data_IF_885140448096
#
_entry.id   IF_885140448096
#
_cell.length_a   1.000
_cell.length_b   1.000
_cell.length_c   1.000
_cell.angle_alpha   90.00
_cell.angle_beta   90.00
_cell.angle_gamma   90.00
#
_symmetry.space_group_name_H-M   'P 1'
#
loop_
_entity.id
_entity.type
_entity.pdbx_description
1 polymer ?
#
# COMPACT_ATOMS: atom_id res chain seq x y z
N UNK A 1 -19.46 3.62 7.32
CA UNK A 1 -17.73 3.49 6.89
C UNK A 1 -17.30 2.79 8.62
N UNK A 2 -16.65 1.45 8.91
CA UNK A 2 -15.84 1.38 10.13
C UNK A 2 -15.17 2.11 10.47
N UNK A 3 -14.65 2.30 11.79
CA UNK A 3 -13.37 2.76 11.98
C UNK A 3 -12.66 1.63 13.14
N UNK A 4 -11.39 1.08 12.75
CA UNK A 4 -10.56 0.03 13.67
C UNK A 4 -10.42 0.52 15.22
N UNK A 5 -9.98 0.33 16.21
CA UNK A 5 -9.29 0.70 17.54
C UNK A 5 -8.69 -0.05 17.73
N UNK A 6 -7.63 0.41 18.05
CA UNK A 6 -5.96 -0.08 18.83
C UNK A 6 -6.26 0.38 19.82
N UNK A 7 -5.87 -0.36 21.09
CA UNK A 7 -5.81 0.13 22.78
C UNK A 7 -4.03 0.40 22.91
N UNK A 8 -3.74 1.44 23.30
CA UNK A 8 -2.61 1.62 23.31
C UNK A 8 -2.60 1.50 25.05
N UNK A 9 -1.30 1.59 25.74
CA UNK A 9 -1.36 1.75 27.28
C UNK A 9 -1.75 3.06 27.74
N UNK A 10 -2.05 4.15 26.77
CA UNK A 10 -2.07 5.48 27.26
C UNK A 10 -3.52 5.75 26.78
N UNK A 11 -3.73 5.58 25.36
CA UNK A 11 -5.52 5.83 25.09
C UNK A 11 -6.18 4.83 24.00
N UNK A 12 -7.01 4.91 23.22
CA UNK A 12 -7.76 4.13 22.24
C UNK A 12 -7.18 4.88 21.03
N UNK A 13 -6.73 4.40 20.06
CA UNK A 13 -6.37 5.01 18.65
C UNK A 13 -7.78 4.76 17.48
N UNK A 14 -8.42 4.97 17.15
CA UNK A 14 -8.86 5.08 16.09
C UNK A 14 -8.48 5.30 14.80
N UNK A 15 -8.98 4.38 14.12
CA UNK A 15 -8.40 4.23 12.21
C UNK A 15 -9.12 4.17 11.61
N UNK A 16 -9.24 5.04 10.65
CA UNK A 16 -10.21 4.98 9.61
C UNK A 16 -9.39 4.72 7.95
N UNK A 17 -10.46 4.17 7.11
CA UNK A 17 -9.17 3.87 5.68
C UNK A 17 -9.96 4.82 4.36
N UNK A 18 -9.58 4.91 4.02
CA UNK A 18 -9.71 4.89 2.37
C UNK A 18 -9.25 3.80 1.71
N UNK A 19 -9.81 2.87 0.55
CA UNK A 19 -9.36 2.07 0.03
C UNK A 19 -9.04 2.62 -1.26
N UNK A 20 -8.73 2.93 -2.31
CA UNK A 20 -8.61 3.32 -3.80
C UNK A 20 -8.18 2.21 -4.80
N UNK A 21 -9.01 0.83 -5.38
CA UNK A 21 -8.70 0.13 -5.41
C UNK A 21 -7.82 -0.58 -6.84
N UNK A 22 -7.82 0.53 -7.56
CA UNK A 22 -7.09 0.37 -8.46
C UNK A 22 -7.48 1.92 -9.82
N UNK A 23 -6.19 1.84 -11.12
CA UNK A 23 -7.00 3.60 -11.64
C UNK A 23 -7.91 2.87 -12.82
N UNK A 24 -8.89 3.75 -12.47
CA UNK A 24 -9.80 3.40 -13.62
C UNK A 24 -9.40 4.58 -15.00
N UNK A 25 -9.46 3.81 -16.22
CA UNK A 25 -9.65 3.70 -17.58
C UNK A 25 -10.79 5.04 -18.06
N UNK A 26 -9.99 6.39 -17.32
CA UNK A 26 -11.29 7.63 -17.56
C UNK A 26 -10.68 8.50 -18.30
N UNK A 27 -11.44 9.69 -19.00
CA UNK A 27 -10.77 10.46 -19.76
C UNK A 27 -9.71 11.33 -19.06
N UNK A 28 -8.88 11.76 -19.73
CA UNK A 28 -7.41 12.35 -18.89
C UNK A 28 -8.00 14.09 -18.00
N UNK A 29 -9.07 14.73 -18.41
CA UNK A 29 -9.67 15.70 -17.85
C UNK A 29 -10.11 14.90 -16.42
N UNK A 30 -10.84 14.13 -16.15
CA UNK A 30 -11.77 13.08 -15.34
C UNK A 30 -10.72 12.77 -14.17
N UNK A 31 -9.32 12.37 -14.95
CA UNK A 31 -8.72 11.65 -14.05
C UNK A 31 -7.78 12.97 -13.25
N UNK A 32 -7.25 13.49 -13.74
CA UNK A 32 -6.98 15.04 -13.45
C UNK A 32 -7.33 15.88 -12.32
N UNK A 33 -9.07 16.05 -12.42
CA UNK A 33 -9.70 16.33 -11.79
C UNK A 33 -10.00 15.80 -10.83
N UNK A 34 -10.22 14.01 -10.76
CA UNK A 34 -10.00 13.29 -9.52
C UNK A 34 -9.06 12.89 -8.69
N UNK A 35 -7.49 13.49 -9.23
CA UNK A 35 -6.33 13.56 -8.56
C UNK A 35 -6.13 14.63 -7.66
N UNK A 36 -6.85 16.20 -8.41
CA UNK A 36 -7.09 17.32 -8.22
C UNK A 36 -7.60 16.96 -6.84
N UNK A 37 -9.22 16.74 -6.87
CA UNK A 37 -9.72 16.32 -5.51
C UNK A 37 -9.30 15.20 -4.68
N UNK A 38 -8.81 14.37 -4.65
CA UNK A 38 -8.19 13.77 -3.84
C UNK A 38 -7.05 14.27 -2.86
N UNK A 39 -6.23 15.31 -3.50
CA UNK A 39 -4.95 15.72 -3.35
C UNK A 39 -5.61 17.11 -2.36
N UNK A 40 -6.67 17.47 -2.79
CA UNK A 40 -7.43 18.58 -1.94
C UNK A 40 -8.03 18.12 -0.78
N UNK A 41 -8.60 16.82 -0.77
CA UNK A 41 -9.09 16.30 0.77
C UNK A 41 -8.18 15.61 1.66
N UNK A 42 -6.97 15.75 1.04
CA UNK A 42 -5.79 15.40 2.12
C UNK A 42 -4.93 16.36 3.00
N UNK A 43 -5.10 17.56 2.29
CA UNK A 43 -5.09 19.18 2.79
C UNK A 43 -6.20 18.81 4.30
N UNK A 44 -6.94 18.44 4.37
CA UNK A 44 -7.66 18.29 5.46
C UNK A 44 -7.37 17.63 6.54
N UNK A 45 -6.65 16.58 6.28
CA UNK A 45 -5.62 15.65 7.39
C UNK A 45 -5.10 15.99 8.62
N UNK A 46 -4.21 17.43 8.69
CA UNK A 46 -3.97 17.92 9.57
C UNK A 46 -4.79 18.59 10.62
N UNK A 47 -6.15 18.97 10.59
CA UNK A 47 -7.25 19.70 10.86
C UNK A 47 -7.98 18.43 11.77
N UNK A 48 -7.90 16.91 11.54
CA UNK A 48 -8.26 16.09 12.68
C UNK A 48 -7.90 15.95 13.50
N UNK A 49 -6.76 16.39 13.60
CA UNK A 49 -5.35 16.07 14.65
C UNK A 49 -5.68 14.89 15.60
N UNK A 50 -4.33 14.22 15.92
CA UNK A 50 -4.38 13.00 16.23
C UNK A 50 -3.07 12.43 15.98
N UNK A 51 -2.94 10.80 15.59
CA UNK A 51 -1.33 10.14 16.22
C UNK A 51 -1.05 10.00 14.89
N UNK A 52 -1.54 10.13 13.43
CA UNK A 52 -0.93 10.54 12.32
C UNK A 52 -1.82 9.85 11.17
N UNK A 53 -1.03 9.41 10.00
CA UNK A 53 -1.87 9.03 9.16
C UNK A 53 -0.80 7.91 8.10
N UNK A 54 -0.98 7.92 7.02
CA UNK A 54 0.04 7.07 6.62
C UNK A 54 -0.84 6.05 5.17
N UNK A 55 -0.33 5.94 3.85
CA UNK A 55 -0.90 5.86 3.27
C UNK A 55 0.32 4.53 2.46
N UNK A 56 -1.26 3.27 2.31
CA UNK A 56 -0.11 2.01 1.57
C UNK A 56 -0.32 1.92 -0.26
N UNK A 57 0.66 1.49 -0.49
CA UNK A 57 0.60 1.46 -2.19
C UNK A 57 1.30 -0.45 -2.37
N UNK A 58 0.04 -0.95 -2.80
CA UNK A 58 0.94 -2.23 -3.10
C UNK A 58 0.07 -2.58 -4.91
N UNK A 59 1.32 -3.06 -5.40
CA UNK A 59 1.57 -3.86 -6.50
C UNK A 59 1.64 -5.33 -6.83
N UNK A 60 0.85 -5.35 -7.39
CA UNK A 60 0.20 -7.14 -7.85
C UNK A 60 0.37 -6.63 -9.54
N UNK A 61 2.07 -7.39 -9.75
CA UNK A 61 2.55 -7.52 -11.24
C UNK A 61 1.53 -7.79 -11.86
N UNK A 62 1.70 -7.08 -13.19
CA UNK A 62 0.70 -7.28 -14.55
C UNK A 62 -1.19 -7.32 -14.04
N UNK A 63 -1.29 -7.20 -12.57
CA UNK A 63 -2.82 -6.95 -12.52
C UNK A 63 -3.12 -5.63 -11.87
N UNK A 64 -2.41 -5.17 -10.95
CA UNK A 64 -3.45 -4.08 -10.00
C UNK A 64 -2.01 -3.23 -9.45
N UNK A 65 -2.52 -1.88 -9.52
CA UNK A 65 -1.95 -0.98 -8.56
C UNK A 65 -2.89 -0.32 -7.44
N UNK A 66 -2.54 -1.01 -5.92
CA UNK A 66 -3.49 -0.46 -5.44
C UNK A 66 -3.33 0.77 -3.99
N UNK A 67 -4.31 1.42 -3.30
CA UNK A 67 -3.68 2.86 -2.58
C UNK A 67 -4.56 2.15 -1.37
N UNK A 68 -4.11 2.48 -0.33
CA UNK A 68 -4.86 2.70 1.31
C UNK A 68 -4.58 3.47 1.90
N UNK A 69 -5.26 4.88 2.17
CA UNK A 69 -5.10 5.99 2.75
C UNK A 69 -5.55 5.78 4.40
N UNK A 70 -4.73 5.47 5.56
CA UNK A 70 -5.27 5.49 6.82
C UNK A 70 -5.17 6.94 7.32
N UNK A 71 -5.96 6.90 8.34
CA UNK A 71 -6.40 8.19 9.23
C UNK A 71 -6.34 7.60 10.63
N UNK A 72 -5.33 8.43 11.62
CA UNK A 72 -5.77 8.24 13.08
C UNK A 72 -5.91 9.25 13.67
N UNK A 73 -6.63 8.95 14.68
CA UNK A 73 -6.89 10.15 15.80
C UNK A 73 -7.51 9.36 17.05
N UNK A 74 -7.37 9.74 18.50
CA UNK A 74 -7.64 9.37 19.60
C UNK A 74 -9.09 9.48 19.90
N UNK A 75 -9.73 8.59 20.47
CA UNK A 75 -11.34 8.39 20.37
C UNK A 75 -12.20 9.59 20.37
N UNK A 76 -11.64 10.89 21.42
CA UNK A 76 -11.94 11.90 21.33
C UNK A 76 -12.25 12.30 20.15
N UNK A 77 -11.73 12.42 18.91
CA UNK A 77 -11.75 13.06 17.77
C UNK A 77 -12.36 11.87 17.10
N UNK A 78 -13.26 11.02 17.44
CA UNK A 78 -13.67 10.50 16.24
C UNK A 78 -14.79 11.36 15.08
N UNK A 79 -15.11 11.93 15.62
CA UNK A 79 -16.24 12.84 14.95
C UNK A 79 -15.37 13.78 13.91
N UNK A 80 -14.21 14.44 14.55
CA UNK A 80 -13.14 14.91 13.38
C UNK A 80 -12.76 13.94 12.43
N UNK A 81 -12.07 12.47 12.54
CA UNK A 81 -12.05 11.56 12.10
C UNK A 81 -13.19 11.19 10.86
N UNK A 82 -14.02 11.15 11.27
CA UNK A 82 -15.46 10.91 10.00
C UNK A 82 -15.36 12.19 9.50
N UNK A 83 -15.06 13.18 9.63
CA UNK A 83 -15.75 14.68 8.72
C UNK A 83 -14.73 14.37 7.79
N UNK A 84 -13.51 14.27 7.95
CA UNK A 84 -12.00 13.89 7.27
C UNK A 84 -12.69 13.05 6.29
N UNK A 85 -12.82 11.61 6.22
CA UNK A 85 -12.82 10.41 5.58
C UNK A 85 -14.57 10.57 4.67
N UNK A 86 -15.40 11.29 5.36
CA UNK A 86 -16.68 11.06 4.40
C UNK A 86 -17.01 11.69 3.35
N UNK A 87 -16.22 12.69 3.15
CA UNK A 87 -15.60 13.49 1.80
C UNK A 87 -15.25 12.56 0.49
N UNK A 88 -14.44 11.42 0.76
CA UNK A 88 -14.00 10.69 -0.22
C UNK A 88 -14.87 10.21 -1.11
N UNK A 89 -16.12 9.97 -0.44
CA UNK A 89 -17.11 9.28 -1.50
C UNK A 89 -17.28 10.19 -2.25
N UNK A 90 -17.00 11.23 -2.30
CA UNK A 90 -17.73 12.30 -3.75
C UNK A 90 -16.69 11.63 -5.09
N UNK A 91 -15.69 11.26 -4.34
CA UNK A 91 -14.85 10.69 -5.43
C UNK A 91 -15.40 9.21 -6.41
N UNK A 92 -16.24 8.99 -5.51
CA UNK A 92 -17.05 7.94 -6.53
C UNK A 92 -18.10 9.08 -7.46
N UNK A 93 -18.44 9.72 -6.99
CA UNK A 93 -19.51 10.20 -7.98
C UNK A 93 -18.98 11.02 -9.32
N UNK A 94 -17.17 10.81 -9.66
CA UNK A 94 -16.35 11.17 -10.38
C UNK A 94 -16.06 9.81 -11.19
N UNK A 95 -15.96 8.78 -10.41
CA UNK A 95 -15.08 7.61 -11.35
C UNK A 95 -15.77 6.72 -10.15
N UNK A 96 -17.10 6.08 -10.66
CA UNK A 96 -17.35 4.98 -9.91
C UNK A 96 -16.20 3.43 -9.61
N UNK A 97 -16.25 3.31 -8.48
CA UNK A 97 -14.99 2.24 -7.63
C UNK A 97 -13.93 2.73 -7.74
N UNK A 98 -13.69 4.04 -7.55
CA UNK A 98 -12.70 4.80 -7.02
C UNK A 98 -11.99 4.91 -5.73
N UNK A 99 -12.69 5.27 -5.19
CA UNK A 99 -12.70 5.37 -3.72
C UNK A 99 -13.79 4.30 -2.73
N UNK A 100 -13.46 3.76 -2.11
CA UNK A 100 -14.12 2.99 -0.96
C UNK A 100 -14.04 3.20 0.93
N UNK A 101 -14.94 2.93 1.16
CA UNK A 101 -14.80 3.03 2.67
C UNK A 101 -15.04 1.77 3.35
N UNK A 102 -14.37 1.15 3.87
CA UNK A 102 -14.67 -0.41 4.67
C UNK A 102 -15.96 -0.33 5.56
N UNK A 103 -16.99 -1.19 5.78
CA UNK A 103 -18.32 -1.19 6.59
C UNK A 103 -17.83 -1.97 7.14
N UNK A 104 -17.08 -2.72 7.67
CA UNK A 104 -16.96 -4.34 8.73
C UNK A 104 -15.40 -4.25 9.02
N UNK A 105 -14.98 -5.03 10.25
CA UNK A 105 -13.98 -5.26 10.03
C UNK A 105 -13.14 -6.03 9.34
N UNK A 106 -13.91 -6.91 8.93
CA UNK A 106 -13.43 -7.75 7.66
C UNK A 106 -12.97 -7.15 6.31
N UNK A 107 -13.36 -6.40 5.89
CA UNK A 107 -12.88 -5.40 4.81
C UNK A 107 -12.22 -4.51 5.13
N UNK A 108 -11.91 -4.12 6.10
CA UNK A 108 -10.93 -3.75 6.56
C UNK A 108 -9.50 -4.68 6.88
N UNK A 109 -9.44 -5.22 7.75
CA UNK A 109 -8.46 -5.95 8.12
C UNK A 109 -8.28 -7.02 6.77
N UNK A 110 -8.81 -7.13 5.21
CA UNK A 110 -8.43 -7.60 4.43
C UNK A 110 -7.28 -6.45 3.55
N UNK A 111 -7.23 -5.85 3.71
CA UNK A 111 -6.65 -4.14 3.13
C UNK A 111 -5.57 -3.68 3.82
N UNK A 112 -5.82 -3.94 5.75
CA UNK A 112 -4.52 -3.57 6.16
C UNK A 112 -3.77 -4.42 6.35
N UNK A 113 -3.84 -5.82 6.34
CA UNK A 113 -2.92 -7.03 5.80
C UNK A 113 -2.30 -6.89 4.12
N UNK A 114 -2.92 -6.32 3.63
CA UNK A 114 -2.37 -6.42 1.96
C UNK A 114 -1.37 -6.12 2.03
N UNK A 115 0.22 -6.14 2.55
CA UNK A 115 1.46 -6.08 2.60
C UNK A 115 2.22 -7.18 2.20
N UNK A 116 3.29 -7.12 0.93
CA UNK A 116 4.10 -8.71 1.26
C UNK A 116 5.12 -8.72 2.75
N UNK A 117 5.70 -10.12 2.75
CA UNK A 117 5.92 -10.69 4.20
C UNK A 117 7.03 -9.95 4.52
N UNK A 118 8.69 -9.93 3.65
CA UNK A 118 9.59 -9.11 3.76
C UNK A 118 9.91 -7.93 3.84
N UNK A 119 10.15 -7.51 4.70
CA UNK A 119 9.43 -5.72 4.96
C UNK A 119 11.21 -5.46 5.34
N UNK A 120 11.32 -3.85 5.05
CA UNK A 120 12.56 -3.08 5.21
C UNK A 120 11.97 -1.83 5.24
N UNK A 121 12.38 -1.51 6.17
CA UNK A 121 12.31 -0.12 6.98
C UNK A 121 13.29 0.68 5.87
N UNK A 122 12.88 1.92 5.27
CA UNK A 122 13.99 2.75 4.93
C UNK A 122 14.72 3.97 5.93
N UNK A 123 15.30 3.52 6.76
CA UNK A 123 16.27 4.15 7.26
C UNK A 123 17.77 4.20 7.49
N UNK A 124 18.16 5.46 7.33
CA UNK A 124 19.57 5.29 7.18
C UNK A 124 20.56 4.91 8.75
N UNK A 125 21.78 4.48 8.72
CA UNK A 125 22.36 4.40 10.03
C UNK A 125 22.74 5.58 10.16
N UNK A 126 22.98 5.72 11.88
CA UNK A 126 23.45 7.22 12.82
C UNK A 126 24.24 7.39 12.14
N UNK A 127 25.06 7.79 11.35
CA UNK A 127 26.49 8.41 11.11
C UNK A 127 27.04 9.61 11.91
N UNK A 128 28.15 9.20 11.93
CA UNK A 128 29.23 10.22 13.09
C UNK A 128 30.41 10.33 12.39
N UNK A 129 30.82 11.64 12.96
CA UNK A 129 31.93 12.45 12.27
C UNK A 129 32.64 13.00 13.60
N UNK A 130 33.18 12.93 14.29
CA UNK A 130 34.20 13.62 15.20
C UNK A 130 32.93 13.53 16.26
N UNK A 131 32.58 14.69 16.98
CA UNK A 131 31.24 14.68 17.58
C UNK A 131 29.93 14.80 17.59
N UNK A 132 30.01 15.48 15.91
CA UNK A 132 28.83 15.50 15.04
C UNK A 132 28.05 13.97 14.66
N UNK A 133 26.49 14.15 15.10
CA UNK A 133 25.73 13.27 13.94
C UNK A 133 25.08 13.87 12.79
N UNK A 134 25.12 12.96 11.48
CA UNK A 134 24.85 13.75 9.97
C UNK A 134 23.65 12.79 9.52
N UNK A 135 22.83 13.69 9.90
CA UNK A 135 21.22 13.43 9.31
C UNK A 135 21.32 13.09 7.42
N UNK A 136 20.70 12.19 7.31
CA UNK A 136 20.66 11.41 5.70
C UNK A 136 19.30 11.43 5.33
N UNK A 137 18.58 12.19 4.89
CA UNK A 137 17.19 12.41 4.50
C UNK A 137 16.75 11.49 2.84
N UNK A 138 17.70 9.92 2.68
CA UNK A 138 16.99 9.28 2.03
C UNK A 138 15.83 8.80 1.86
N UNK A 139 15.17 8.76 1.08
CA UNK A 139 13.40 8.32 0.90
C UNK A 139 13.40 7.28 -0.46
N UNK A 140 12.36 6.44 -0.30
CA UNK A 140 11.98 5.43 -1.21
C UNK A 140 11.10 6.37 -2.00
N UNK A 141 10.05 7.48 -1.19
CA UNK A 141 8.93 8.17 -2.31
C UNK A 141 9.61 8.63 -3.48
N UNK A 142 10.95 8.95 -3.40
CA UNK A 142 11.09 9.89 -4.80
C UNK A 142 11.73 8.97 -6.00
N UNK A 143 12.15 7.60 -5.26
CA UNK A 143 11.84 6.37 -6.47
C UNK A 143 11.00 5.58 -6.57
N UNK A 144 9.54 5.67 -5.91
CA UNK A 144 8.49 4.74 -6.21
C UNK A 144 7.75 4.46 -7.25
N UNK A 145 8.11 5.89 -8.08
CA UNK A 145 7.47 5.20 -9.58
C UNK A 145 8.74 4.27 -10.42
N UNK A 146 9.90 4.37 -10.37
CA UNK A 146 10.64 3.48 -10.61
C UNK A 146 10.93 2.32 -10.09
N UNK A 147 11.06 2.09 -9.02
CA UNK A 147 10.40 0.66 -8.42
C UNK A 147 9.60 -0.11 -8.90
N UNK A 148 8.15 0.81 -8.93
CA UNK A 148 6.83 -0.10 -8.99
C UNK A 148 7.13 -0.56 -10.70
N UNK A 149 7.72 0.38 -11.72
CA UNK A 149 7.85 0.13 -12.67
C UNK A 149 9.00 -1.02 -13.05
N UNK A 150 10.14 -1.17 -12.26
CA UNK A 150 10.81 -2.15 -12.10
C UNK A 150 10.05 -3.85 -11.84
N UNK A 151 9.74 -3.60 -10.66
CA UNK A 151 9.28 -5.03 -10.34
C UNK A 151 8.08 -5.63 -11.07
N UNK A 152 7.22 -4.39 -11.37
CA UNK A 152 6.11 -5.14 -12.41
C UNK A 152 6.87 -5.92 -13.63
N UNK A 153 8.10 -5.34 -14.47
CA UNK A 153 8.93 -5.65 -15.61
C UNK A 153 9.52 -7.17 -14.63
N UNK A 154 10.39 -7.12 -13.87
CA UNK A 154 10.30 -8.70 -12.76
C UNK A 154 9.51 -9.74 -12.14
N UNK A 155 8.44 -9.03 -12.67
CA UNK A 155 7.40 -10.22 -12.08
C UNK A 155 6.85 -10.01 -10.39
N UNK A 156 7.61 -9.13 -9.64
CA UNK A 156 7.59 -9.45 -8.51
C UNK A 156 6.68 -8.25 -7.75
N UNK A 157 5.89 -8.71 -7.10
CA UNK A 157 4.75 -7.81 -5.97
C UNK A 157 5.37 -7.06 -4.80
N UNK A 158 5.34 -5.86 -4.83
CA UNK A 158 5.80 -4.75 -4.27
C UNK A 158 4.92 -3.57 -3.49
N UNK A 159 4.88 -3.91 -2.46
CA UNK A 159 4.62 -2.96 -1.39
C UNK A 159 5.38 -1.87 -0.59
N UNK A 160 4.74 -0.55 -0.88
CA UNK A 160 5.42 0.91 0.06
C UNK A 160 4.26 1.43 0.35
N UNK A 161 4.84 1.59 2.04
CA UNK A 161 3.92 1.98 2.89
C UNK A 161 4.59 3.31 4.12
N UNK A 162 4.16 4.18 4.32
CA UNK A 162 4.43 5.32 5.05
C UNK A 162 3.76 5.61 6.31
N UNK A 163 4.26 5.90 7.29
CA UNK A 163 4.00 6.15 8.32
C UNK A 163 3.97 7.85 8.67
N UNK A 164 3.45 8.91 8.71
CA UNK A 164 3.14 10.45 8.95
C UNK A 164 2.80 10.42 10.00
N UNK A 165 3.80 10.63 11.63
CA UNK A 165 2.89 11.20 12.60
C UNK A 165 2.86 12.42 12.91
N UNK A 166 2.04 13.01 13.25
CA UNK A 166 2.25 14.80 13.03
C UNK A 166 2.76 14.61 15.02
N UNK A 167 3.58 16.30 14.79
CA UNK A 167 4.74 16.64 16.14
C UNK A 167 4.87 17.92 16.02
N UNK A 168 4.86 18.40 17.32
CA UNK A 168 5.27 19.43 17.72
C UNK A 168 7.05 19.79 18.10
N UNK A 169 7.06 20.40 17.12
CA UNK A 169 8.99 20.27 17.39
C UNK A 169 9.35 21.56 18.17
N UNK A 170 9.92 21.44 19.78
CA UNK A 170 10.21 22.22 20.59
C UNK A 170 11.26 22.56 20.11
N UNK A 171 11.11 24.15 20.48
CA UNK A 171 12.24 25.23 20.64
C UNK A 171 13.76 24.89 20.84
N UNK A 172 14.16 23.64 21.84
CA UNK A 172 15.03 23.00 22.34
C UNK A 172 15.78 21.89 21.28
N UNK A 173 15.18 21.65 20.39
CA UNK A 173 15.44 20.05 19.56
C UNK A 173 15.39 21.10 18.04
N UNK A 174 15.37 22.50 18.11
CA UNK A 174 15.30 22.81 16.88
C UNK A 174 16.93 23.79 17.00
N UNK A 175 16.93 24.31 18.34
CA UNK A 175 18.78 24.51 18.78
C UNK A 175 19.13 23.79 18.87
N UNK A 176 19.17 22.63 18.85
CA UNK A 176 20.45 21.42 19.16
C UNK A 176 20.71 21.27 17.76
N UNK A 177 19.71 20.55 16.60
CA UNK A 177 19.72 19.89 15.42
C UNK A 177 20.94 21.19 14.81
N UNK A 178 20.10 22.71 14.77
CA UNK A 178 21.28 23.99 14.50
C UNK A 178 22.59 23.93 15.12
N UNK A 179 22.76 23.90 16.30
CA UNK A 179 24.11 23.71 16.95
C UNK A 179 25.01 22.69 16.10
N UNK A 180 23.79 21.38 16.03
CA UNK A 180 24.78 20.22 15.35
C UNK A 180 25.51 20.29 14.25
N UNK A 181 24.16 20.93 13.03
CA UNK A 181 24.74 21.55 11.58
C UNK A 181 26.12 22.55 11.64
N UNK A 182 26.26 22.87 12.81
CA UNK A 182 27.66 24.03 12.61
C UNK A 182 28.50 23.21 13.35
N UNK A 183 28.74 22.33 14.19
CA UNK A 183 29.90 21.35 14.34
C UNK A 183 29.75 20.86 13.14
N UNK A 184 29.30 20.43 12.20
CA UNK A 184 29.77 19.62 11.01
C UNK A 184 30.34 20.49 10.07
N UNK A 185 30.26 21.67 9.98
CA UNK A 185 30.62 23.12 9.41
C UNK A 185 31.94 23.23 9.72
N UNK A 186 32.35 22.95 10.98
CA UNK A 186 33.25 23.05 11.36
C UNK A 186 34.93 21.88 11.71
N UNK A 187 33.97 20.59 11.19
CA UNK A 187 34.72 19.69 10.72
C UNK A 187 35.85 19.74 9.14
N UNK A 188 37.07 19.51 9.69
CA UNK A 188 38.31 18.85 8.73
C UNK A 188 37.85 18.48 7.43
N UNK A 189 38.03 18.91 6.55
CA UNK A 189 37.64 18.65 5.22
C UNK A 189 36.32 17.83 4.59
N UNK A 190 35.20 18.54 5.44
CA UNK A 190 33.96 18.23 4.74
C UNK A 190 33.40 19.01 3.93
N UNK A 191 32.67 18.48 2.84
CA UNK A 191 32.48 18.66 1.50
C UNK A 191 31.42 20.19 1.66
N UNK A 192 31.52 21.17 1.07
CA UNK A 192 30.67 22.13 1.46
C UNK A 192 28.89 21.87 0.92
N UNK A 193 28.69 20.57 0.05
CA UNK A 193 27.30 19.73 0.12
C UNK A 193 27.05 19.61 0.71
N UNK A 194 27.87 18.42 1.90
CA UNK A 194 27.04 17.80 2.83
C UNK A 194 26.69 18.99 4.21
N UNK A 195 27.56 20.12 4.26
CA UNK A 195 27.34 21.67 5.09
C UNK A 195 25.74 21.86 5.28
N UNK A 196 25.73 22.45 3.54
CA UNK A 196 24.23 22.93 3.03
C UNK A 196 23.28 22.11 3.65
N UNK A 197 23.45 20.69 3.29
CA UNK A 197 22.28 19.79 3.47
C UNK A 197 22.20 19.67 4.62
N UNK A 198 22.91 19.80 5.78
CA UNK A 198 22.88 19.68 7.56
C UNK A 198 22.35 20.80 7.83
N UNK A 199 22.28 21.87 6.95
CA UNK A 199 21.56 23.15 7.51
C UNK A 199 20.22 23.64 6.85
N UNK A 200 20.16 22.89 5.91
CA UNK A 200 19.16 22.89 5.03
C UNK A 200 17.49 21.85 6.18
N UNK A 201 18.13 20.62 6.63
CA UNK A 201 17.52 19.52 7.45
C UNK A 201 17.19 20.35 8.63
N UNK A 202 18.51 21.02 9.14
CA UNK A 202 18.06 21.72 10.68
C UNK A 202 17.07 22.99 10.50
N UNK A 203 16.80 23.74 9.68
CA UNK A 203 16.17 24.94 9.06
C UNK A 203 14.54 24.09 8.83
N UNK A 204 14.51 23.46 8.28
CA UNK A 204 13.24 22.42 8.22
C UNK A 204 12.72 22.36 8.97
N UNK A 205 13.11 21.93 10.64
CA UNK A 205 12.51 21.63 11.80
C UNK A 205 11.57 23.42 12.05
N UNK A 206 12.31 23.94 11.71
CA UNK A 206 11.33 25.64 12.18
C UNK A 206 9.61 25.21 11.56
N UNK A 207 9.54 24.95 10.27
CA UNK A 207 8.57 24.47 9.79
C UNK A 207 8.11 23.48 9.57
N UNK A 208 8.71 22.38 10.71
CA UNK A 208 7.63 20.73 10.28
C UNK A 208 7.58 21.02 11.20
N UNK A 209 6.00 20.28 10.77
CA UNK A 209 4.65 19.41 11.62
C UNK A 209 4.30 18.42 11.72
N UNK A 210 5.34 17.18 11.16
CA UNK A 210 5.21 16.16 11.46
C UNK A 210 6.57 15.22 10.79
N UNK A 211 6.90 14.24 11.68
CA UNK A 211 7.74 13.17 10.55
C UNK A 211 7.53 12.22 9.87
N UNK A 212 8.42 11.73 8.82
CA UNK A 212 7.77 10.03 8.21
C UNK A 212 8.50 9.18 8.55
N UNK A 213 8.22 7.90 8.25
CA UNK A 213 8.74 6.89 8.56
C UNK A 213 8.34 6.26 7.18
N UNK A 214 9.37 5.21 6.37
CA UNK A 214 9.14 4.51 5.00
C UNK A 214 9.00 2.87 4.67
N UNK A 215 8.24 2.48 4.66
CA UNK A 215 8.88 1.10 4.32
C UNK A 215 8.77 0.36 3.06
N UNK A 216 9.31 -0.54 2.24
CA UNK A 216 9.34 -1.16 1.38
C UNK A 216 9.25 -2.70 1.59
N UNK A 217 8.08 -3.23 1.28
CA UNK A 217 8.04 -4.93 1.12
C UNK A 217 7.91 -6.00 -0.19
N UNK A 218 8.08 -7.16 0.04
CA UNK A 218 8.23 -7.37 -1.09
C UNK A 218 7.82 -9.41 -0.35
N UNK A 219 7.21 -9.88 -1.46
CA UNK A 219 7.17 -11.76 -0.74
C UNK A 219 8.50 -12.72 -1.00
N UNK A 220 9.19 -12.38 -1.52
CA UNK A 220 10.42 -13.68 -2.27
C UNK A 220 11.72 -13.10 -2.38
N UNK A 221 12.65 -13.96 -1.83
CA UNK A 221 14.39 -13.56 -1.30
C UNK A 221 14.82 -13.52 -2.85
N UNK A 222 14.34 -13.60 -4.00
CA UNK A 222 14.67 -12.93 -5.10
C UNK A 222 14.27 -11.28 -5.41
N UNK A 223 13.66 -10.97 -5.05
CA UNK A 223 12.80 -9.79 -5.00
C UNK A 223 13.71 -8.86 -4.29
N UNK A 224 13.95 -9.64 -2.79
CA UNK A 224 14.63 -8.93 -1.72
C UNK A 224 15.92 -8.78 -2.51
N UNK A 225 17.03 -9.38 -3.10
CA UNK A 225 17.83 -8.89 -3.66
C UNK A 225 17.92 -7.51 -4.64
N UNK A 226 17.11 -8.17 -5.64
CA UNK A 226 16.76 -6.89 -6.85
C UNK A 226 16.35 -5.39 -5.77
N UNK A 227 15.62 -5.39 -4.58
CA UNK A 227 15.00 -4.07 -4.46
C UNK A 227 16.59 -3.58 -3.03
N UNK A 228 17.33 -4.70 -2.65
CA UNK A 228 18.49 -4.34 -2.10
C UNK A 228 19.61 -3.64 -3.35
N UNK A 229 19.28 -4.27 -4.46
CA UNK A 229 20.79 -3.33 -4.73
C UNK A 229 20.20 -2.46 -5.68
N UNK A 230 18.66 -2.19 -6.20
CA UNK A 230 18.30 -1.02 -5.97
C UNK A 230 18.13 0.09 -5.21
N UNK A 231 18.05 -0.49 -4.12
CA UNK A 231 18.51 1.00 -3.23
C UNK A 231 19.80 1.30 -2.90
N UNK A 232 20.60 0.48 -3.07
CA UNK A 232 21.98 0.84 -3.10
C UNK A 232 22.47 1.41 -4.08
N UNK A 233 22.09 1.33 -5.42
CA UNK A 233 22.36 2.08 -7.15
C UNK A 233 21.80 3.64 -6.43
N UNK A 234 20.43 3.46 -5.81
CA UNK A 234 19.94 4.97 -5.59
C UNK A 234 20.33 5.54 -4.58
N UNK A 235 20.74 5.12 -3.59
CA UNK A 235 21.33 5.34 -2.01
C UNK A 235 23.06 6.21 -2.74
N UNK A 236 23.78 5.30 -3.58
CA UNK A 236 25.05 5.72 -4.49
C UNK A 236 24.94 7.07 -5.15
N UNK A 237 23.84 7.08 -6.32
CA UNK A 237 23.71 8.63 -7.03
C UNK A 237 23.41 9.23 -6.29
N UNK A 238 22.62 9.21 -5.37
CA UNK A 238 22.14 10.37 -4.23
C UNK A 238 23.29 11.09 -3.44
N UNK A 239 24.05 10.24 -2.79
CA UNK A 239 24.74 10.51 -1.56
C UNK A 239 26.57 10.34 -1.55
N UNK A 240 26.63 9.88 -2.36
CA UNK A 240 28.18 9.40 -3.27
C UNK A 240 29.03 10.53 -2.45
N UNK A 241 28.86 11.64 -3.50
CA UNK A 241 29.34 12.97 -3.87
C UNK A 241 28.88 13.65 -2.16
N UNK A 242 28.12 13.78 -1.55
CA UNK A 242 28.22 13.72 0.12
C UNK A 242 29.09 12.67 0.86
N UNK A 243 29.88 11.55 0.69
CA UNK A 243 30.65 11.08 1.07
C UNK A 243 29.83 10.23 2.23
N UNK A 244 28.35 9.54 2.14
CA UNK A 244 27.55 8.63 2.48
C UNK A 244 28.18 7.28 2.29
N UNK A 245 28.23 6.33 3.09
CA UNK A 245 28.25 4.91 2.79
C UNK A 245 26.87 4.64 3.24
N UNK A 246 26.55 3.80 1.93
CA UNK A 246 25.02 2.54 2.21
C UNK A 246 24.76 2.08 3.02
N UNK A 247 23.92 1.95 4.14
CA UNK A 247 23.49 0.78 4.90
C UNK A 247 22.79 0.04 4.53
N UNK A 248 23.37 -1.00 5.40
CA UNK A 248 22.67 -2.60 4.87
C UNK A 248 20.72 -2.41 5.13
N UNK A 249 20.44 -2.53 4.00
CA UNK A 249 18.95 -2.54 4.11
C UNK A 249 18.39 -3.97 4.76
N UNK A 250 18.04 -3.86 5.79
CA UNK A 250 17.37 -5.11 6.66
C UNK A 250 16.04 -5.49 6.31
N UNK A 251 15.91 -6.81 6.07
CA UNK A 251 14.44 -7.28 5.49
C UNK A 251 14.49 -8.37 6.48
N UNK A 252 12.90 -8.27 7.21
CA UNK A 252 12.85 -8.89 8.51
C UNK A 252 11.66 -10.02 7.68
N UNK A 253 11.21 -11.07 8.17
CA UNK A 253 9.84 -11.70 7.60
C UNK A 253 9.19 -10.94 9.30
N UNK A 254 7.83 -10.37 8.68
CA UNK A 254 7.42 -9.73 9.48
C UNK A 254 5.71 -10.26 9.50
N UNK A 255 5.24 -10.50 10.58
CA UNK A 255 4.35 -11.01 10.66
C UNK A 255 2.89 -9.62 10.79
N UNK A 256 1.88 -9.90 11.85
CA UNK A 256 1.02 -8.32 11.89
C UNK A 256 2.00 -7.47 12.39
N UNK A 257 2.21 -6.28 12.65
CA UNK A 257 3.07 -5.07 13.13
C UNK A 257 1.98 -4.13 13.57
N UNK A 258 2.14 -3.94 15.00
CA UNK A 258 0.99 -2.93 14.89
C UNK A 258 1.13 -1.63 14.96
N UNK A 259 2.42 -1.30 14.47
CA UNK A 259 2.89 -0.05 14.00
C UNK A 259 2.60 0.32 12.55
N UNK A 260 2.68 -0.74 11.73
CA UNK A 260 1.60 -0.62 10.62
C UNK A 260 0.62 -0.39 10.51
N UNK A 261 -0.26 -1.02 11.65
CA UNK A 261 -1.66 -1.31 10.94
C UNK A 261 -1.78 0.00 12.14
N UNK A 262 -1.35 1.10 12.84
CA UNK A 262 -2.14 1.96 13.76
C UNK A 262 -1.49 2.75 13.37
N UNK A 263 -0.44 3.42 11.91
CA UNK A 263 0.22 4.33 11.74
C UNK A 263 1.14 4.80 12.75
N UNK A 264 1.47 3.81 13.49
CA UNK A 264 2.83 4.13 14.55
C UNK A 264 4.25 3.99 13.85
N UNK A 265 4.71 4.77 14.91
CA UNK A 265 6.40 5.21 14.63
C UNK A 265 6.86 3.53 15.64
N UNK A 266 7.94 2.74 14.50
CA UNK A 266 8.95 1.94 15.22
C UNK A 266 10.02 2.54 16.25
N UNK A 267 10.43 3.64 16.13
CA UNK A 267 11.13 4.87 17.38
C UNK A 267 10.49 4.74 18.54
N UNK A 268 11.32 4.97 19.27
CA UNK A 268 11.05 5.87 20.49
C UNK A 268 10.31 7.43 20.08
N UNK A 269 9.55 7.88 21.03
CA UNK A 269 9.10 9.13 21.44
C UNK A 269 9.94 10.42 21.08
N UNK A 270 10.66 10.34 21.60
CA UNK A 270 12.19 10.88 21.44
C UNK A 270 13.30 10.47 20.38
N UNK A 271 13.28 10.87 19.14
CA UNK A 271 13.86 10.71 18.17
C UNK A 271 15.15 11.66 18.19
N UNK A 272 16.07 10.93 18.20
CA UNK A 272 17.49 11.85 17.98
C UNK A 272 17.30 12.87 17.02
N UNK A 273 18.31 13.83 17.86
CA UNK A 273 18.57 15.07 16.34
C UNK A 273 18.68 14.91 14.66
N UNK A 274 19.57 13.78 14.85
CA UNK A 274 20.27 13.63 12.98
C UNK A 274 18.72 12.67 12.57
N UNK A 275 18.15 11.96 13.33
CA UNK A 275 17.03 11.27 12.70
C UNK A 275 15.65 11.78 12.75
N UNK A 276 15.42 12.96 14.07
CA UNK A 276 14.59 13.97 13.55
C UNK A 276 14.46 14.63 12.32
N UNK A 277 16.07 15.57 12.02
CA UNK A 277 15.91 16.29 10.98
C UNK A 277 15.97 15.58 9.60
N UNK A 278 16.48 14.08 9.84
CA UNK A 278 16.29 13.46 8.68
C UNK A 278 14.54 13.09 8.20
N UNK A 279 13.71 12.83 9.39
CA UNK A 279 12.80 12.43 9.13
C UNK A 279 11.63 13.81 9.02
N UNK A 280 12.17 14.40 9.69
CA UNK A 280 10.72 15.50 9.28
C UNK A 280 10.55 16.20 8.63
N UNK A 281 9.00 16.50 7.97
CA UNK A 281 8.81 16.90 6.67
C UNK A 281 7.33 18.30 7.37
N UNK A 282 7.04 18.88 6.50
CA UNK A 282 5.87 20.37 6.38
C UNK A 282 4.84 19.51 5.93
N UNK A 283 3.37 20.31 5.84
CA UNK A 283 2.22 20.14 5.36
C UNK A 283 2.18 20.05 3.71
N UNK A 284 2.96 20.91 3.57
CA UNK A 284 2.97 20.53 1.72
C UNK A 284 3.65 19.10 1.29
N UNK A 285 4.49 18.61 2.17
CA UNK A 285 5.15 17.44 1.57
C UNK A 285 4.95 16.08 2.15
N UNK A 286 3.60 16.42 3.73
CA UNK A 286 2.72 15.78 4.09
C UNK A 286 1.68 15.24 2.71
N UNK A 287 1.36 16.36 2.06
CA UNK A 287 -0.06 16.58 1.02
C UNK A 287 0.77 15.58 -0.07
N UNK A 288 2.22 15.86 -0.68
CA UNK A 288 2.73 15.37 -1.49
C UNK A 288 3.01 13.81 -0.95
N UNK A 289 3.49 13.16 -0.38
CA UNK A 289 3.41 11.87 0.34
C UNK A 289 2.24 11.15 0.38
N UNK A 290 1.48 11.95 0.91
CA UNK A 290 0.28 11.14 0.90
C UNK A 290 -1.17 10.93 -0.21
N UNK A 291 -0.97 12.14 -0.95
CA UNK A 291 -1.30 12.13 -2.48
C UNK A 291 -0.62 11.61 -3.69
N UNK A 292 0.13 11.18 -3.06
CA UNK A 292 1.14 10.42 -3.80
C UNK A 292 0.63 9.75 -5.37
N UNK A 293 0.97 10.29 -6.77
CA UNK A 293 0.22 9.65 -7.53
C UNK A 293 1.37 8.74 -8.67
N UNK A 294 1.34 7.47 -9.37
CA UNK A 294 2.23 7.38 -10.59
C UNK A 294 2.38 7.96 -11.72
N UNK A 295 3.40 7.85 -12.64
CA UNK A 295 3.34 8.46 -13.52
C UNK A 295 2.56 8.32 -14.50
N UNK A 296 2.58 9.32 -16.10
CA UNK A 296 1.07 8.77 -16.43
C UNK A 296 1.19 7.16 -17.56
N UNK A 297 2.94 6.91 -17.36
CA UNK A 297 3.33 5.39 -18.09
C UNK A 297 2.53 4.57 -17.15
N UNK A 298 3.06 4.74 -15.76
CA UNK A 298 2.98 3.34 -14.76
C UNK A 298 1.19 3.81 -14.67
N UNK A 299 0.43 4.82 -14.67
CA UNK A 299 -0.54 4.82 -14.69
C UNK A 299 -1.84 4.56 -15.66
N UNK A 300 -1.09 4.20 -16.93
CA UNK A 300 -1.78 3.66 -18.33
C UNK A 300 -1.76 2.35 -18.16
N UNK A 301 -0.47 1.52 -17.96
CA UNK A 301 0.01 0.22 -18.00
C UNK A 301 -1.23 0.01 -16.87
N UNK A 302 -1.28 0.47 -15.48
CA UNK A 302 -2.56 -0.10 -14.80
C UNK A 302 -3.67 0.35 -14.61
N UNK A 303 -4.14 0.87 -15.50
CA UNK A 303 -5.79 1.75 -15.72
C UNK A 303 -6.44 0.36 -16.18
N UNK A 304 -7.28 0.11 -15.61
CA UNK A 304 -8.13 -1.19 -15.61
C UNK A 304 -9.02 -0.90 -17.13
N UNK A 305 -9.26 -1.83 -18.15
CA UNK A 305 -10.53 -1.49 -19.49
C UNK A 305 -10.92 -1.11 -18.98
N UNK A 306 -12.26 -0.35 -19.61
CA UNK A 306 -13.28 0.07 -19.11
C UNK A 306 -14.28 -1.20 -19.29
N UNK A 307 -14.97 -1.07 -17.72
CA UNK A 307 -16.21 -1.73 -17.98
C UNK A 307 -17.35 -0.41 -17.95
N UNK A 308 -17.82 -0.35 -19.08
CA UNK A 308 -18.76 -0.05 -19.70
C UNK A 308 -19.17 0.39 -21.29
N UNK A 309 -18.92 -0.55 -22.08
CA UNK A 309 -20.11 -0.89 -22.97
C UNK A 309 -21.18 -1.58 -22.41
N UNK A 310 -22.12 -1.88 -23.30
CA UNK A 310 -23.71 -2.48 -22.76
C UNK A 310 -23.39 -3.56 -22.32
N UNK A 311 -24.54 -3.79 -21.68
CA UNK A 311 -24.61 -5.51 -20.98
C UNK A 311 -24.08 -6.33 -22.13
N UNK A 312 -22.86 -7.05 -22.32
CA UNK A 312 -22.66 -7.96 -23.22
C UNK A 312 -23.66 -8.83 -22.60
N UNK A 313 -24.70 -9.16 -23.51
CA UNK A 313 -25.43 -10.16 -24.06
C UNK A 313 -24.01 -11.64 -23.69
N UNK A 314 -24.42 -12.17 -22.30
CA UNK A 314 -23.14 -13.44 -22.69
C UNK A 314 -23.13 -14.31 -23.42
N UNK A 315 -22.99 -13.69 -24.56
CA UNK A 315 -22.36 -14.86 -25.45
C UNK A 315 -22.31 -16.04 -25.07
N UNK A 316 -23.26 -17.15 -25.17
CA UNK A 316 -23.28 -18.10 -24.23
C UNK A 316 -22.04 -19.23 -24.18
N UNK A 317 -20.79 -19.56 -23.09
CA UNK A 317 -19.87 -19.72 -22.96
C UNK A 317 -19.79 -20.80 -23.53
N UNK A 318 -18.87 -21.34 -24.86
CA UNK A 318 -18.45 -22.35 -25.89
C UNK A 318 -17.50 -23.28 -24.47
N UNK A 319 -18.51 -23.96 -23.72
CA UNK A 319 -18.04 -25.41 -23.33
C UNK A 319 -17.47 -25.86 -24.04
N UNK A 320 -16.71 -26.96 -23.84
CA UNK A 320 -16.19 -28.13 -24.69
C UNK A 320 -17.29 -28.78 -24.84
N UNK A 321 -17.53 -29.67 -25.98
CA UNK A 321 -18.66 -30.46 -26.58
C UNK A 321 -19.20 -32.00 -25.38
N UNK A 322 -17.18 -32.31 -24.87
CA UNK A 322 -17.61 -32.84 -24.08
C UNK A 322 -17.24 -33.02 -22.54
N UNK A 323 -17.97 -31.61 -21.95
CA UNK A 323 -17.79 -32.03 -20.67
C UNK A 323 -19.48 -31.99 -20.16
N UNK A 324 -19.10 -33.24 -18.79
CA UNK A 324 -20.31 -33.72 -18.21
C UNK A 324 -21.41 -32.40 -17.78
N UNK A 325 -22.66 -32.69 -17.41
CA UNK A 325 -23.11 -31.74 -17.07
C UNK A 325 -22.84 -31.47 -15.39
N UNK A 326 -23.05 -29.92 -15.08
CA UNK A 326 -23.23 -29.40 -13.58
C UNK A 326 -24.13 -30.28 -12.95
N UNK A 327 -23.69 -30.65 -11.71
CA UNK A 327 -25.43 -31.18 -10.82
C UNK A 327 -26.25 -30.02 -10.15
N UNK A 328 -27.23 -29.84 -10.58
CA UNK A 328 -27.98 -28.57 -10.14
C UNK A 328 -29.37 -28.85 -8.87
N UNK A 329 -28.95 -30.26 -8.68
CA UNK A 329 -30.14 -30.50 -7.22
C UNK A 329 -29.34 -30.22 -5.95
N UNK A 330 -30.44 -30.61 -4.87
CA UNK A 330 -29.73 -30.48 -3.39
C UNK A 330 -29.31 -31.27 -2.72
N UNK A 331 -29.05 -32.41 -3.07
CA UNK A 331 -28.18 -33.25 -2.79
C UNK A 331 -26.93 -33.07 -2.52
N UNK A 332 -26.14 -33.71 -1.14
CA UNK A 332 -24.84 -33.07 -0.95
C UNK A 332 -23.75 -33.62 -2.61
N UNK A 333 -22.95 -32.52 -2.84
CA UNK A 333 -21.94 -32.40 -4.13
C UNK A 333 -20.97 -31.94 -3.41
N UNK A 334 -20.04 -32.10 -4.46
CA UNK A 334 -18.55 -31.80 -4.61
C UNK A 334 -18.44 -29.92 -5.51
N UNK A 335 -18.01 -29.67 -4.84
CA UNK A 335 -17.35 -28.05 -5.68
C UNK A 335 -16.38 -28.47 -6.51
N UNK A 336 -16.35 -27.96 -7.65
CA UNK A 336 -15.21 -27.95 -8.50
C UNK A 336 -15.15 -26.96 -8.71
N UNK A 337 -12.72 -26.18 -8.01
CA UNK A 337 -12.20 -25.08 -8.52
C UNK A 337 -11.29 -25.81 -9.96
N UNK A 338 -11.19 -24.78 -10.42
CA UNK A 338 -10.56 -24.79 -11.61
C UNK A 338 -9.99 -23.49 -12.55
N UNK A 339 -8.95 -23.12 -13.02
CA UNK A 339 -8.98 -22.47 -13.95
C UNK A 339 -9.62 -23.16 -15.32
N UNK A 340 -10.01 -22.05 -16.25
CA UNK A 340 -11.11 -22.06 -17.09
C UNK A 340 -9.88 -22.75 -18.91
N UNK A 341 -8.78 -21.91 -18.63
CA UNK A 341 -7.92 -22.24 -20.06
C UNK A 341 -7.52 -24.15 -19.46
N UNK A 342 -7.46 -24.48 -18.41
CA UNK A 342 -7.16 -25.90 -17.64
C UNK A 342 -8.42 -27.07 -17.79
N UNK A 343 -9.58 -26.38 -18.60
CA UNK A 343 -11.17 -27.51 -18.38
C UNK A 343 -10.74 -28.61 -19.52
N UNK A 344 -10.45 -28.32 -20.85
CA UNK A 344 -9.83 -29.90 -21.07
C UNK A 344 -8.89 -30.63 -21.01
N UNK A 345 -8.46 -30.27 -19.72
CA UNK A 345 -7.24 -31.35 -19.32
C UNK A 345 -7.69 -31.74 -18.45
N UNK A 346 -9.04 -31.12 -17.39
CA UNK A 346 -9.38 -31.51 -16.17
C UNK A 346 -11.15 -32.48 -16.12
N UNK A 347 -11.18 -32.27 -17.76
CA UNK A 347 -12.78 -32.69 -18.07
C UNK A 347 -12.66 -34.47 -17.84
N UNK A 348 -11.65 -35.21 -18.58
CA UNK A 348 -11.50 -36.68 -18.10
C UNK A 348 -12.11 -36.99 -16.86
N UNK A 349 -10.91 -36.08 -15.92
CA UNK A 349 -11.09 -36.52 -14.28
C UNK A 349 -12.83 -36.15 -14.02
N UNK A 350 -12.95 -35.28 -14.20
CA UNK A 350 -14.52 -35.02 -13.89
C UNK A 350 -15.68 -36.39 -14.38
N UNK A 351 -15.49 -36.44 -15.48
CA UNK A 351 -16.35 -37.50 -16.00
C UNK A 351 -16.02 -39.11 -15.37
N UNK A 352 -14.98 -39.24 -14.67
CA UNK A 352 -14.27 -40.09 -14.22
C UNK A 352 -15.33 -40.26 -12.76
N UNK A 353 -15.21 -39.28 -12.22
CA UNK A 353 -16.01 -39.10 -11.21
C UNK A 353 -17.25 -39.62 -11.13
N UNK A 354 -17.90 -38.16 -11.81
CA UNK A 354 -19.27 -38.51 -11.91
C UNK A 354 -19.98 -39.86 -12.45
N UNK A 355 -18.90 -40.75 -12.92
CA UNK A 355 -19.13 -42.33 -13.65
C UNK A 355 -19.14 -43.39 -12.93
N UNK A 356 -18.77 -42.77 -11.18
CA UNK A 356 -18.99 -42.88 -10.19
C UNK A 356 -20.16 -42.98 -9.11
N UNK A 357 -20.94 -42.30 -9.42
CA UNK A 357 -21.79 -41.54 -9.01
C UNK A 357 -21.54 -40.12 -8.23
N UNK A 358 -20.37 -39.73 -8.15
CA UNK A 358 -20.17 -38.08 -7.63
C UNK A 358 -21.27 -37.19 -8.18
N UNK A 359 -21.53 -36.63 -7.30
CA UNK A 359 -22.57 -35.27 -8.18
C UNK A 359 -21.45 -33.73 -8.15
N UNK A 360 -20.79 -33.19 -9.04
CA UNK A 360 -19.91 -32.12 -8.99
C UNK A 360 -20.81 -30.86 -9.73
N UNK A 361 -20.70 -30.37 -8.84
CA UNK A 361 -20.64 -28.68 -9.03
C UNK A 361 -19.80 -27.55 -9.67
N UNK A 362 -19.78 -27.23 -10.90
CA UNK A 362 -18.83 -25.88 -11.22
C UNK A 362 -19.68 -24.57 -11.88
N UNK A 363 -19.57 -23.89 -12.15
CA UNK A 363 -19.60 -22.55 -12.69
C UNK A 363 -20.49 -22.55 -14.01
N UNK A 364 -20.51 -23.89 -14.45
CA UNK A 364 -21.03 -24.52 -15.44
C UNK A 364 -22.92 -24.02 -15.92
N UNK A 365 -22.99 -22.84 -16.25
CA UNK A 365 -24.53 -22.86 -16.66
C UNK A 365 -25.37 -21.55 -15.37
N UNK A 366 -24.21 -21.05 -14.85
CA UNK A 366 -24.89 -19.22 -14.32
C UNK A 366 -24.91 -18.88 -15.31
N UNK A 367 -26.12 -18.06 -15.46
CA UNK A 367 -26.73 -17.13 -16.28
C UNK A 367 -26.20 -16.07 -16.31
N UNK A 368 -26.25 -15.10 -17.48
CA UNK A 368 -25.53 -13.75 -17.83
C UNK A 368 -26.63 -13.26 -17.01
N UNK A 369 -26.41 -12.17 -15.87
CA UNK A 369 -27.27 -11.14 -15.16
C UNK A 369 -27.62 -11.85 -13.81
N UNK A 370 -27.30 -13.11 -13.01
CA UNK A 370 -27.37 -13.81 -11.83
C UNK A 370 -25.90 -13.21 -11.02
N UNK A 371 -26.56 -12.55 -9.71
CA UNK A 371 -25.15 -12.57 -8.75
C UNK A 371 -24.13 -13.57 -8.42
N UNK A 372 -22.99 -13.53 -9.28
CA UNK A 372 -22.29 -14.48 -9.97
C UNK A 372 -21.54 -15.28 -8.29
N UNK A 373 -20.94 -13.99 -8.17
CA UNK A 373 -20.56 -14.17 -6.58
C UNK A 373 -21.69 -14.62 -5.22
N UNK A 374 -22.54 -14.44 -5.26
CA UNK A 374 -23.06 -15.01 -4.58
C UNK A 374 -23.93 -15.89 -4.70
N UNK A 375 -23.90 -16.52 -5.84
CA UNK A 375 -24.30 -18.21 -6.36
C UNK A 375 -23.29 -18.64 -5.81
N UNK A 376 -21.45 -18.16 -6.36
CA UNK A 376 -20.37 -18.96 -6.17
C UNK A 376 -20.36 -19.25 -4.58
N UNK A 377 -20.65 -18.02 -3.83
CA UNK A 377 -20.69 -18.05 -2.06
C UNK A 377 -21.31 -19.03 -1.59
N UNK A 378 -22.91 -19.88 -2.01
CA UNK A 378 -23.84 -20.45 -2.08
C UNK A 378 -23.68 -21.82 -1.95
N UNK A 379 -22.79 -21.88 -3.32
CA UNK A 379 -22.51 -23.24 -3.71
C UNK A 379 -21.29 -23.64 -3.24
N UNK A 380 -20.78 -22.70 -2.98
CA UNK A 380 -19.47 -23.36 -2.09
C UNK A 380 -19.30 -23.36 -0.40
N UNK A 381 -20.05 -22.67 0.22
CA UNK A 381 -20.76 -22.76 1.41
C UNK A 381 -21.74 -24.23 1.83
N UNK A 382 -22.03 -24.57 0.82
CA UNK A 382 -23.28 -25.30 0.43
C UNK A 382 -22.47 -27.11 0.21
N UNK A 383 -21.37 -27.45 -0.40
CA UNK A 383 -20.98 -27.95 -0.70
C UNK A 383 -20.66 -29.03 0.46
N UNK A 384 -20.55 -30.23 0.41
CA UNK A 384 -20.03 -31.46 1.10
C UNK A 384 -18.22 -31.59 1.26
N UNK A 385 -17.60 -31.46 -0.41
CA UNK A 385 -15.90 -31.32 -0.48
C UNK A 385 -15.94 -30.51 -1.39
N UNK A 386 -14.68 -29.43 -1.63
CA UNK A 386 -13.98 -29.11 -2.54
C UNK A 386 -13.03 -29.63 -2.97
N UNK A 387 -12.81 -29.68 -4.43
CA UNK A 387 -12.21 -30.66 -5.51
C UNK A 387 -10.77 -29.51 -6.02
N UNK A 388 -10.23 -29.31 -5.92
CA UNK A 388 -9.40 -27.87 -6.08
C UNK A 388 -8.64 -29.11 -7.27
N UNK A 389 -8.55 -27.74 -8.94
CA UNK A 389 -7.47 -28.21 -9.61
C UNK A 389 -6.35 -27.25 -9.64
N UNK A 390 -5.23 -27.59 -9.51
CA UNK A 390 -3.89 -26.48 -8.90
C UNK A 390 -2.89 -26.98 -10.21
N UNK A 391 -2.95 -25.67 -10.62
CA UNK A 391 -2.07 -24.94 -12.56
C UNK A 391 -0.66 -24.69 -11.81
N UNK A 392 -0.15 -24.90 -12.53
CA UNK A 392 1.63 -23.74 -12.25
C UNK A 392 1.16 -22.64 -13.02
N UNK A 393 1.54 -21.83 -12.57
CA UNK A 393 1.67 -20.17 -12.92
C UNK A 393 2.52 -19.84 -14.50
#
# INVERSE_FOLDING_TARGET
MYLASFRTPEEAILQGMVRLPGLSRVPEGVRLQWWKNYAQLIQGIPAVGGAGASLRITLDPGVSLRWALFASASEARSVQLRRFLAPFTRLETLVTGSATLPLSRENYDVVADDIPLLRCRIATPSFRAGGARLACDFRATPLLDSLLAEADAYGYRLGYHVNVRFVEINRERIRAARKNALEVRDLPGVPRSLVMMQQRLADQLLHASAVCEEYLAVDASPAVQWLREALQRNFQQQFEALRFEAGSWKFIEAGYEEELACAAFTTSDELPADELCATAIQDSQITRLLAWRPSDDLADRFAAPRQADAPETHEPAIFPANLPPAYGGDEPYVFVSYKRADLDRITPAMRYLQGRGYKLWYDRGIRGGDDWTAILEERLTSCCALLLFLSQV
#
